data_IF_497986219809
#
_entry.id   IF_497986219809
#
_cell.length_a   1.000
_cell.length_b   1.000
_cell.length_c   1.000
_cell.angle_alpha   90.00
_cell.angle_beta   90.00
_cell.angle_gamma   90.00
#
_symmetry.space_group_name_H-M   'P 1'
#
loop_
_entity.id
_entity.type
_entity.pdbx_description
1 polymer ?
#
# COMPACT_ATOMS: atom_id res chain seq x y z
N UNK A 1 -31.50 -23.57 -3.66
CA UNK A 1 -29.87 -22.60 -4.30
C UNK A 1 -29.74 -22.29 -2.71
N UNK A 2 -27.94 -22.55 -2.71
CA UNK A 2 -27.84 -22.73 -1.20
C UNK A 2 -27.38 -21.19 -1.28
N UNK A 3 -27.97 -20.58 -0.31
CA UNK A 3 -27.36 -19.19 0.44
C UNK A 3 -26.28 -18.61 0.91
N UNK A 4 -25.32 -20.22 1.00
CA UNK A 4 -23.86 -20.20 1.67
C UNK A 4 -22.75 -20.11 0.53
N UNK A 5 -23.14 -19.98 -0.87
CA UNK A 5 -22.54 -19.34 -1.82
C UNK A 5 -21.88 -17.81 -1.93
N UNK A 6 -22.96 -16.81 -1.27
CA UNK A 6 -22.18 -15.23 -1.39
C UNK A 6 -21.32 -14.89 -0.09
N UNK A 7 -21.12 -15.71 0.61
CA UNK A 7 -20.48 -15.10 2.34
C UNK A 7 -19.25 -15.44 2.32
N UNK A 8 -18.89 -17.43 1.18
CA UNK A 8 -17.19 -17.40 0.96
C UNK A 8 -17.12 -16.55 0.43
N UNK A 9 -17.49 -16.05 -0.90
CA UNK A 9 -16.94 -14.94 -2.06
C UNK A 9 -16.41 -13.53 -0.96
N UNK A 10 -17.38 -13.20 -0.61
CA UNK A 10 -17.52 -11.85 0.10
C UNK A 10 -15.68 -11.40 1.04
N UNK A 11 -15.58 -12.91 2.17
CA UNK A 11 -14.66 -13.34 3.04
C UNK A 11 -13.66 -13.52 1.67
N UNK A 12 -13.47 -14.07 0.77
CA UNK A 12 -12.24 -14.67 0.26
C UNK A 12 -11.63 -13.08 -0.62
N UNK A 13 -12.75 -12.17 -0.94
CA UNK A 13 -12.41 -11.09 -1.48
C UNK A 13 -11.59 -10.26 -0.69
N UNK A 14 -12.29 -10.12 0.34
CA UNK A 14 -11.51 -9.52 2.02
C UNK A 14 -10.34 -9.93 2.21
N UNK A 15 -9.80 -10.92 2.41
CA UNK A 15 -8.08 -11.52 2.77
C UNK A 15 -7.86 -11.36 1.10
N UNK A 16 -8.13 -11.07 -0.16
CA UNK A 16 -7.22 -10.49 -0.85
C UNK A 16 -6.72 -9.27 -0.77
N UNK A 17 -7.67 -8.17 -0.39
CA UNK A 17 -7.67 -6.83 -0.56
C UNK A 17 -6.69 -6.74 1.05
N UNK A 18 -6.93 -7.94 1.99
CA UNK A 18 -5.89 -7.89 3.37
C UNK A 18 -4.31 -7.51 3.05
N UNK A 19 -4.17 -8.83 2.00
CA UNK A 19 -3.35 -9.43 1.82
C UNK A 19 -1.99 -8.69 0.65
N UNK A 20 -2.95 -7.76 -0.36
CA UNK A 20 -2.22 -6.43 -1.02
C UNK A 20 -1.96 -5.82 -0.27
N UNK A 21 -2.45 -5.06 0.97
CA UNK A 21 -2.42 -4.16 1.90
C UNK A 21 -1.41 -4.31 2.70
N UNK A 22 -0.70 -5.39 3.17
CA UNK A 22 -0.01 -6.11 3.85
C UNK A 22 1.52 -6.21 3.41
N UNK A 23 1.38 -6.61 1.99
CA UNK A 23 2.52 -6.68 1.37
C UNK A 23 3.69 -5.50 0.98
N UNK A 24 2.05 -4.57 0.46
CA UNK A 24 2.51 -3.29 -0.08
C UNK A 24 3.01 -2.28 1.80
N UNK A 25 2.55 -2.62 2.60
CA UNK A 25 3.46 -1.66 3.60
C UNK A 25 4.28 -2.58 4.24
N UNK A 26 4.59 -4.13 3.81
CA UNK A 26 5.77 -4.34 4.18
C UNK A 26 7.06 -4.03 3.27
N UNK A 27 6.64 -3.49 2.00
CA UNK A 27 7.45 -3.11 1.25
C UNK A 27 8.19 -1.53 1.17
N UNK A 28 7.11 -0.94 1.71
CA UNK A 28 7.07 0.37 2.14
C UNK A 28 8.36 0.44 3.24
N UNK A 29 7.81 -0.38 4.31
CA UNK A 29 8.67 -0.64 5.58
C UNK A 29 10.12 -0.67 4.87
N UNK A 30 10.57 -1.60 4.18
CA UNK A 30 11.81 -1.90 3.30
C UNK A 30 12.56 -0.60 3.08
N UNK A 31 11.98 0.21 2.26
CA UNK A 31 12.87 1.57 1.76
C UNK A 31 13.06 2.21 3.16
N UNK A 32 11.92 2.55 4.16
CA UNK A 32 11.95 2.82 5.61
C UNK A 32 13.25 2.66 6.30
N UNK A 33 13.09 1.75 6.56
CA UNK A 33 14.76 0.95 7.39
C UNK A 33 15.81 1.10 6.32
N UNK A 34 15.58 0.90 4.94
CA UNK A 34 17.17 1.53 4.10
C UNK A 34 17.38 2.80 4.75
N UNK A 35 16.67 3.58 4.37
CA UNK A 35 16.67 5.05 5.14
C UNK A 35 16.68 5.48 6.31
N UNK A 36 16.64 4.70 7.12
CA UNK A 36 17.23 4.71 8.58
C UNK A 36 18.82 4.42 8.78
N UNK A 37 18.93 3.49 8.26
CA UNK A 37 20.83 3.32 8.35
C UNK A 37 21.05 3.96 7.45
N UNK A 38 21.11 4.67 6.20
CA UNK A 38 21.55 5.98 5.03
C UNK A 38 21.23 6.92 6.35
N UNK A 39 20.73 7.20 7.08
CA UNK A 39 20.64 8.29 7.39
C UNK A 39 21.83 8.16 8.75
N UNK A 40 21.79 7.21 9.32
CA UNK A 40 22.86 7.02 10.31
C UNK A 40 24.39 6.73 9.74
N UNK A 41 24.08 6.56 8.04
CA UNK A 41 25.81 6.81 7.68
C UNK A 41 25.91 8.68 7.59
N UNK A 42 24.93 9.20 7.16
CA UNK A 42 25.15 10.46 7.17
C UNK A 42 25.46 11.55 8.59
N UNK A 43 24.89 10.50 9.32
CA UNK A 43 25.44 11.24 10.67
C UNK A 43 26.95 10.77 11.04
N UNK A 44 27.44 9.81 10.95
CA UNK A 44 28.80 9.28 11.17
C UNK A 44 29.27 9.85 9.92
N UNK A 45 29.31 10.22 9.17
CA UNK A 45 30.02 11.11 7.85
C UNK A 45 30.09 12.73 8.42
N UNK A 46 29.18 13.15 8.82
CA UNK A 46 28.67 14.61 9.42
C UNK A 46 29.70 14.68 10.84
N UNK A 47 29.66 13.64 11.65
CA UNK A 47 30.57 13.58 13.33
C UNK A 47 32.22 12.78 12.53
N UNK A 48 32.45 12.55 11.89
CA UNK A 48 33.97 12.33 11.69
C UNK A 48 34.52 13.64 11.15
N UNK A 49 34.20 14.40 10.55
CA UNK A 49 34.18 16.31 10.31
C UNK A 49 35.70 15.73 8.80
N UNK A 50 35.25 14.78 8.40
CA UNK A 50 36.49 14.30 7.13
C UNK A 50 35.76 14.91 5.94
N UNK A 51 36.26 16.05 5.49
CA UNK A 51 35.59 16.42 4.10
C UNK A 51 35.16 15.91 2.96
N UNK A 52 35.83 14.59 2.98
CA UNK A 52 35.75 13.54 1.85
C UNK A 52 34.63 12.74 2.11
N UNK A 53 34.30 12.71 3.60
CA UNK A 53 32.99 11.56 3.94
C UNK A 53 32.04 12.35 3.68
N UNK A 54 32.05 13.96 4.18
CA UNK A 54 30.58 14.89 4.11
C UNK A 54 30.30 15.23 2.85
N UNK A 55 31.35 15.31 1.87
CA UNK A 55 31.07 14.89 0.55
C UNK A 55 30.49 14.12 0.08
N UNK A 56 30.64 13.13 0.44
CA UNK A 56 29.72 11.59 0.04
C UNK A 56 27.95 11.44 0.81
N UNK A 57 27.81 12.34 1.41
CA UNK A 57 26.45 12.63 2.16
C UNK A 57 25.67 13.32 1.48
N UNK A 58 26.09 13.44 0.23
CA UNK A 58 24.73 14.19 -0.63
C UNK A 58 24.56 12.80 -2.06
N UNK A 59 25.45 11.80 -2.09
CA UNK A 59 25.15 10.67 -2.60
C UNK A 59 23.65 10.00 -1.73
N UNK A 60 24.39 9.96 -0.20
CA UNK A 60 23.42 8.81 0.75
C UNK A 60 22.13 9.46 0.51
N UNK A 61 21.97 11.00 0.45
CA UNK A 61 20.58 11.76 0.84
C UNK A 61 20.08 11.57 -0.72
N UNK A 62 20.75 11.84 -2.10
CA UNK A 62 20.14 11.46 -2.90
C UNK A 62 19.38 10.11 -2.93
N UNK A 63 20.21 8.85 -2.73
CA UNK A 63 19.43 7.28 -2.28
C UNK A 63 18.06 7.21 -1.31
N UNK A 64 18.09 7.89 -0.31
CA UNK A 64 17.27 8.61 0.70
C UNK A 64 16.16 9.26 0.06
N UNK A 65 16.28 9.72 -0.92
CA UNK A 65 14.93 10.52 -2.25
C UNK A 65 14.80 9.75 -2.15
N UNK A 66 15.50 8.79 -3.23
CA UNK A 66 14.95 7.53 -4.25
C UNK A 66 13.82 6.79 -3.42
N UNK A 67 14.30 6.37 -2.19
CA UNK A 67 13.58 5.10 -1.13
C UNK A 67 12.42 5.72 -0.74
N UNK A 68 12.04 7.37 -0.60
CA UNK A 68 10.82 8.06 -0.24
C UNK A 68 9.64 7.79 -1.65
N UNK A 69 10.73 8.26 -2.76
CA UNK A 69 9.68 8.32 -3.89
C UNK A 69 9.35 7.19 -4.58
N UNK A 70 10.09 5.57 -3.98
CA UNK A 70 9.26 4.48 -3.56
C UNK A 70 8.44 3.91 -2.64
N UNK A 71 8.44 4.49 -1.83
CA UNK A 71 7.61 4.57 -0.46
C UNK A 71 6.24 5.81 -1.30
N UNK A 72 6.44 6.36 -1.42
CA UNK A 72 4.95 7.38 -2.23
C UNK A 72 4.12 6.48 -3.13
N UNK A 73 4.92 5.88 -4.46
CA UNK A 73 4.65 4.94 -5.27
C UNK A 73 3.70 3.64 -4.48
N UNK A 74 4.37 3.28 -3.60
CA UNK A 74 3.66 2.17 -3.23
C UNK A 74 2.13 2.53 -2.44
N UNK A 75 2.20 3.99 -2.08
CA UNK A 75 1.14 4.15 -1.00
C UNK A 75 0.15 4.55 -2.08
N UNK A 76 0.67 5.19 -3.29
CA UNK A 76 -0.29 5.65 -3.86
C UNK A 76 -0.86 4.29 -4.65
N UNK A 77 -0.24 3.29 -5.22
CA UNK A 77 -1.09 1.92 -5.43
C UNK A 77 -2.14 1.59 -4.51
N UNK A 78 -1.30 1.10 -3.57
CA UNK A 78 -2.37 0.83 -2.25
C UNK A 78 -3.90 1.52 -2.34
N UNK A 79 -3.05 2.78 -1.93
CA UNK A 79 -4.89 3.75 -2.49
C UNK A 79 -5.46 3.47 -3.27
N UNK A 80 -5.18 3.65 -4.63
CA UNK A 80 -5.64 3.22 -5.86
C UNK A 80 -6.21 1.46 -6.00
N UNK A 81 -5.87 0.82 -5.60
CA UNK A 81 -6.40 -0.54 -5.36
C UNK A 81 -7.43 -0.60 -3.86
N UNK A 82 -7.51 -0.02 -2.81
CA UNK A 82 -7.83 -0.17 -1.66
C UNK A 82 -9.54 0.87 -2.34
N UNK A 83 -9.21 1.85 -3.09
CA UNK A 83 -10.66 2.71 -3.26
C UNK A 83 -11.03 1.92 -4.54
N UNK A 84 -11.20 1.25 -5.71
CA UNK A 84 -11.09 0.13 -6.74
C UNK A 84 -11.83 -0.90 -6.23
N UNK A 85 -11.48 -1.82 -5.28
CA UNK A 85 -11.89 -2.79 -4.54
C UNK A 85 -13.21 -2.05 -3.99
N UNK A 86 -13.40 -1.17 -2.86
CA UNK A 86 -14.41 -0.97 -2.57
C UNK A 86 -15.35 -0.40 -3.54
N UNK A 87 -15.06 0.12 -4.30
CA UNK A 87 -16.80 1.05 -5.25
C UNK A 87 -16.52 -1.10 -6.17
N UNK A 88 -15.75 -1.72 -6.30
CA UNK A 88 -16.99 -3.17 -7.01
C UNK A 88 -17.38 -3.37 -5.64
N UNK A 89 -17.21 -3.80 -4.26
CA UNK A 89 -18.59 -4.08 -3.69
C UNK A 89 -19.62 -3.43 -3.17
N UNK A 90 -19.34 -1.73 -3.33
CA UNK A 90 -20.87 -1.18 -3.55
C UNK A 90 -21.41 -1.84 -4.84
N UNK A 91 -20.91 -2.10 -6.04
CA UNK A 91 -21.70 -2.39 -7.28
C UNK A 91 -22.44 -4.02 -7.22
N UNK A 92 -21.92 -4.61 -6.35
CA UNK A 92 -22.03 -6.32 -6.39
C UNK A 92 -23.04 -6.22 -4.97
N UNK A 93 -23.32 -4.93 -4.16
CA UNK A 93 -24.40 -5.04 -3.60
C UNK A 93 -25.79 -4.42 -3.52
N UNK A 94 -25.54 -3.72 -4.81
CA UNK A 94 -26.86 -3.23 -5.72
C UNK A 94 -27.24 -3.89 -6.68
N UNK A 95 -26.80 -5.00 -7.30
CA UNK A 95 -27.08 -5.75 -7.88
C UNK A 95 -28.09 -6.48 -7.16
N UNK A 96 -28.12 -7.07 -5.78
CA UNK A 96 -28.74 -8.02 -5.32
C UNK A 96 -29.34 -7.93 -4.69
N UNK A 97 -29.84 -5.97 -4.75
CA UNK A 97 -31.30 -5.83 -4.21
C UNK A 97 -32.66 -5.34 -5.07
N UNK A 98 -32.60 -6.12 -6.78
CA UNK A 98 -33.35 -5.48 -7.44
C UNK A 98 -34.71 -6.47 -7.64
N UNK A 99 -34.71 -7.52 -7.09
CA UNK A 99 -35.94 -8.81 -7.90
C UNK A 99 -36.85 -8.62 -6.63
N UNK A 100 -38.05 -7.91 -6.14
CA UNK A 100 -39.32 -8.20 -5.96
C UNK A 100 -40.31 -6.97 -5.93
N UNK A 101 -40.70 -6.25 -6.78
CA UNK A 101 -42.43 -5.56 -6.80
C UNK A 101 -42.51 -5.05 -8.04
N UNK A 102 -43.03 -6.11 -8.71
CA UNK A 102 -43.91 -5.81 -9.48
C UNK A 102 -44.60 -6.91 -10.01
N UNK A 103 -46.14 -6.63 -10.26
CA UNK A 103 -47.53 -7.84 -10.34
C UNK A 103 -48.12 -8.39 -9.45
N UNK A 104 -49.10 -8.25 -9.14
CA UNK A 104 -49.86 -7.51 -9.88
C UNK A 104 -51.66 -7.79 -10.03
N UNK A 105 -52.22 -6.84 -9.30
CA UNK A 105 -54.11 -7.02 -9.70
C UNK A 105 -55.11 -7.96 -8.67
#
# INVERSE_FOLDING_TARGET
>A
MNENDGEDVAASAAVEVWDTLSNGFKRAQLYLDQNRDLIQRVNENHMSRIPDNVARNVGLINEINGNISQVMEIYSDLSLNFARNIDQRRRTTKDGDTTTTTTGS
#
